data_IF_153470305253
#
_entry.id   IF_153470305253
#
_cell.length_a   1.000
_cell.length_b   1.000
_cell.length_c   1.000
_cell.angle_alpha   90.00
_cell.angle_beta   90.00
_cell.angle_gamma   90.00
#
_symmetry.space_group_name_H-M   'P 1'
#
loop_
_entity.id
_entity.type
_entity.pdbx_description
1 polymer ?
#
# COMPACT_ATOMS: atom_id res chain seq x y z
N UNK A 1 44.04 -49.64 59.84
CA UNK A 1 44.16 -49.91 60.93
C UNK A 1 43.55 -48.08 61.31
N UNK A 2 43.18 -47.71 62.52
CA UNK A 2 42.29 -45.95 62.49
C UNK A 2 43.65 -45.72 62.89
N UNK A 3 43.16 -43.67 63.08
CA UNK A 3 42.78 -43.08 64.28
C UNK A 3 41.92 -42.02 63.97
N UNK A 4 40.91 -41.73 64.82
CA UNK A 4 39.58 -40.85 65.15
C UNK A 4 40.47 -39.77 65.66
N UNK A 5 39.92 -38.25 65.57
CA UNK A 5 39.42 -37.21 66.39
C UNK A 5 39.07 -35.88 65.53
N UNK A 6 37.90 -35.46 65.79
CA UNK A 6 36.87 -34.77 66.62
C UNK A 6 36.70 -33.84 66.46
N UNK A 7 35.46 -33.20 66.52
CA UNK A 7 34.66 -31.72 66.45
C UNK A 7 35.63 -30.29 66.81
N UNK A 8 34.51 -28.85 66.97
CA UNK A 8 32.88 -29.01 66.37
C UNK A 8 32.74 -27.70 65.88
N UNK A 9 31.44 -26.98 65.85
CA UNK A 9 30.82 -26.25 65.84
C UNK A 9 31.04 -24.98 64.71
N UNK A 10 30.67 -24.24 63.88
CA UNK A 10 30.02 -23.27 63.26
C UNK A 10 28.89 -22.83 62.46
N UNK A 11 27.84 -23.23 63.14
CA UNK A 11 26.30 -22.85 61.99
C UNK A 11 25.73 -21.68 62.18
N UNK A 12 26.92 -20.52 61.16
CA UNK A 12 26.71 -19.15 60.70
C UNK A 12 25.48 -19.01 59.98
N UNK A 13 24.13 -19.00 60.36
CA UNK A 13 22.75 -18.90 59.74
C UNK A 13 22.92 -17.47 58.99
N UNK A 14 23.12 -17.22 58.00
CA UNK A 14 22.34 -15.87 57.04
C UNK A 14 21.50 -16.14 56.22
N UNK A 15 20.11 -15.61 57.36
CA UNK A 15 18.76 -15.18 56.48
C UNK A 15 19.08 -13.70 55.81
N UNK A 16 19.12 -14.19 54.72
CA UNK A 16 19.05 -13.18 53.73
C UNK A 16 17.55 -13.10 53.02
N UNK A 17 16.58 -12.87 53.55
CA UNK A 17 15.02 -12.42 52.94
C UNK A 17 14.98 -12.14 51.79
N UNK A 18 15.48 -12.54 50.76
CA UNK A 18 15.16 -12.10 49.41
C UNK A 18 13.31 -12.38 49.43
N UNK A 19 12.76 -11.64 49.39
CA UNK A 19 11.31 -11.30 49.16
C UNK A 19 11.15 -11.85 47.28
N UNK A 20 10.00 -12.49 47.01
CA UNK A 20 9.71 -13.40 46.31
C UNK A 20 8.30 -12.16 45.86
N UNK A 21 9.22 -11.44 44.75
CA UNK A 21 7.97 -10.22 44.16
C UNK A 21 7.25 -11.47 42.99
N UNK A 22 5.89 -12.17 43.54
CA UNK A 22 5.24 -12.73 42.44
C UNK A 22 5.22 -12.44 41.31
N UNK A 23 5.19 -13.10 40.33
CA UNK A 23 5.57 -12.75 38.61
C UNK A 23 4.19 -12.21 38.02
N UNK A 24 3.13 -12.48 38.84
CA UNK A 24 1.80 -12.20 38.61
C UNK A 24 1.56 -10.60 38.65
N UNK A 25 2.32 -9.64 39.84
CA UNK A 25 2.03 -8.84 40.25
C UNK A 25 2.85 -7.37 39.15
N UNK A 26 3.83 -8.10 38.98
CA UNK A 26 3.95 -7.49 37.63
C UNK A 26 3.54 -7.36 36.75
N UNK A 27 3.18 -8.52 36.59
CA UNK A 27 1.81 -8.68 35.01
C UNK A 27 0.61 -7.61 34.90
N UNK A 28 0.05 -8.04 36.33
CA UNK A 28 -0.92 -6.85 36.09
C UNK A 28 -0.53 -5.41 36.52
N UNK A 29 0.23 -4.89 36.98
CA UNK A 29 1.11 -3.46 36.50
C UNK A 29 1.32 -3.22 35.32
N UNK A 30 1.90 -3.93 34.42
CA UNK A 30 2.23 -3.40 32.90
C UNK A 30 0.77 -3.46 32.21
N UNK A 31 -0.04 -4.44 32.76
CA UNK A 31 -1.58 -4.10 31.37
C UNK A 31 -2.18 -3.00 32.26
N UNK A 32 -2.20 -2.77 33.39
CA UNK A 32 -3.03 -1.40 34.34
C UNK A 32 -1.92 -0.62 33.69
N UNK A 33 -0.90 -0.28 33.49
CA UNK A 33 -0.34 0.73 32.71
C UNK A 33 -0.94 1.16 31.47
N UNK A 34 -0.72 -0.11 30.35
CA UNK A 34 -1.47 0.03 28.76
C UNK A 34 -3.03 -0.07 29.07
N UNK A 35 -3.42 -0.09 29.64
CA UNK A 35 -5.21 0.31 29.83
C UNK A 35 -5.23 2.06 30.28
N UNK A 36 -4.37 2.13 31.05
CA UNK A 36 -4.57 3.76 31.50
C UNK A 36 -4.33 4.29 30.40
N UNK A 37 -2.87 4.21 29.46
CA UNK A 37 -2.28 4.56 28.31
C UNK A 37 -3.14 4.42 27.59
N UNK A 38 -3.88 3.80 26.91
CA UNK A 38 -5.06 3.41 25.79
C UNK A 38 -6.20 4.55 26.21
N UNK A 39 -6.53 4.32 27.23
CA UNK A 39 -7.80 5.73 27.46
C UNK A 39 -7.31 6.81 27.34
N UNK A 40 -6.42 7.32 27.80
CA UNK A 40 -5.91 8.26 27.87
C UNK A 40 -5.54 8.70 26.63
N UNK A 41 -4.92 7.96 25.44
CA UNK A 41 -4.83 8.22 23.89
C UNK A 41 -6.16 8.41 23.37
N UNK A 42 -7.28 8.03 23.66
CA UNK A 42 -8.14 7.91 23.29
C UNK A 42 -9.28 9.38 23.87
N UNK A 43 -9.02 9.77 25.13
CA UNK A 43 -9.43 10.71 25.80
C UNK A 43 -8.61 12.24 25.31
N UNK A 44 -7.51 12.00 24.70
CA UNK A 44 -6.97 13.10 23.91
C UNK A 44 -7.47 13.40 22.49
N UNK A 45 -7.48 11.82 21.67
CA UNK A 45 -8.25 11.99 20.60
C UNK A 45 -9.74 12.28 20.37
N UNK A 46 -10.64 12.27 21.21
CA UNK A 46 -11.62 12.95 21.33
C UNK A 46 -11.96 14.49 21.53
N UNK A 47 -10.57 15.16 22.41
CA UNK A 47 -10.66 16.22 23.08
C UNK A 47 -10.18 16.85 21.61
N UNK A 48 -9.18 16.14 20.79
CA UNK A 48 -8.78 17.34 19.68
C UNK A 48 -10.04 17.00 18.43
N UNK A 49 -10.60 16.18 18.19
CA UNK A 49 -11.96 16.28 17.64
C UNK A 49 -12.98 17.45 18.13
N UNK A 50 -13.22 17.72 19.11
CA UNK A 50 -13.88 18.81 19.35
C UNK A 50 -13.37 20.07 19.76
N UNK A 51 -12.08 20.49 19.38
CA UNK A 51 -11.76 21.90 19.18
C UNK A 51 -11.27 21.79 17.44
N UNK A 52 -11.63 21.02 16.70
CA UNK A 52 -11.47 21.39 15.18
C UNK A 52 -12.61 22.47 14.44
N UNK A 53 -13.21 23.23 15.36
CA UNK A 53 -14.44 24.33 14.63
C UNK A 53 -14.28 25.67 15.34
N UNK A 54 -12.83 26.19 14.97
CA UNK A 54 -12.49 27.58 15.10
C UNK A 54 -11.91 28.10 13.88
N UNK A 55 -12.25 28.38 12.61
CA UNK A 55 -11.49 28.99 11.63
C UNK A 55 -12.37 30.00 11.84
N UNK A 56 -12.95 30.90 12.67
CA UNK A 56 -13.62 32.37 12.07
C UNK A 56 -13.09 33.09 13.17
N UNK A 57 -12.49 34.11 12.59
CA UNK A 57 -12.19 35.79 13.02
C UNK A 57 -11.13 36.02 13.72
N UNK A 58 -10.52 37.11 13.36
CA UNK A 58 -9.66 37.79 14.12
C UNK A 58 -8.16 38.44 13.25
N UNK A 59 -7.84 39.10 12.38
CA UNK A 59 -8.00 40.46 12.58
C UNK A 59 -7.05 41.18 13.17
N UNK A 60 -6.53 42.26 12.62
CA UNK A 60 -5.86 43.40 13.08
C UNK A 60 -4.77 44.06 12.45
N UNK A 61 -4.75 44.97 11.35
CA UNK A 61 -4.27 46.30 11.24
C UNK A 61 -3.24 46.74 11.82
N UNK A 62 -2.47 47.66 10.73
CA UNK A 62 -1.99 49.06 11.34
C UNK A 62 -0.14 48.71 10.55
N UNK A 63 0.46 49.91 10.48
CA UNK A 63 -0.10 51.14 9.85
C UNK A 63 1.15 51.80 8.84
N UNK A 64 0.98 52.79 7.89
CA UNK A 64 2.17 53.78 7.18
C UNK A 64 3.62 53.80 7.72
N UNK A 65 4.38 53.31 6.26
CA UNK A 65 4.69 54.54 5.51
C UNK A 65 6.08 55.22 6.19
N UNK A 66 7.65 54.81 5.49
CA UNK A 66 8.45 55.71 5.12
C UNK A 66 8.88 55.33 3.60
N UNK A 67 9.41 56.76 2.69
CA UNK A 67 10.31 56.65 1.32
C UNK A 67 11.40 57.10 1.46
N UNK A 68 12.10 57.29 0.59
CA UNK A 68 12.82 55.91 -0.14
C UNK A 68 14.77 57.03 0.24
N UNK A 69 14.92 55.34 -0.59
CA UNK A 69 16.63 56.11 -1.30
C UNK A 69 17.34 54.75 -1.15
N UNK A 70 17.56 54.12 -1.90
CA UNK A 70 18.92 53.25 -2.14
C UNK A 70 18.52 51.84 -2.85
N UNK A 71 19.16 52.55 -4.50
CA UNK A 71 19.45 50.78 -5.64
C UNK A 71 20.50 50.73 -4.86
N UNK A 72 21.13 49.06 -4.99
CA UNK A 72 21.26 48.97 -6.38
C UNK A 72 21.06 47.24 -6.19
N UNK A 73 20.61 46.73 -7.13
CA UNK A 73 20.92 45.44 -8.37
C UNK A 73 20.74 44.11 -7.43
N UNK A 74 19.79 43.26 -8.34
CA UNK A 74 19.79 42.01 -8.59
C UNK A 74 19.42 41.19 -7.27
N UNK A 75 18.84 39.35 -7.93
CA UNK A 75 17.85 39.06 -8.83
C UNK A 75 16.54 38.91 -8.75
N UNK A 76 15.51 38.97 -9.59
CA UNK A 76 14.04 38.84 -9.39
C UNK A 76 14.54 36.75 -8.87
N UNK A 77 13.85 36.76 -7.94
CA UNK A 77 13.54 34.86 -7.61
C UNK A 77 12.24 35.11 -8.84
N UNK A 78 12.78 34.30 -10.04
CA UNK A 78 11.94 33.44 -10.81
C UNK A 78 11.33 32.44 -10.10
N UNK A 79 10.25 32.40 -9.99
CA UNK A 79 9.40 31.20 -9.68
C UNK A 79 9.35 30.35 -10.60
N UNK A 80 10.25 29.45 -10.48
CA UNK A 80 10.20 28.09 -11.73
C UNK A 80 8.69 27.50 -11.44
N UNK A 81 8.24 27.64 -11.51
CA UNK A 81 6.89 27.05 -12.02
C UNK A 81 7.54 25.71 -12.33
N UNK A 82 7.57 24.52 -11.92
CA UNK A 82 7.76 23.39 -11.78
C UNK A 82 6.73 22.73 -12.46
N UNK A 83 7.24 22.91 -14.11
CA UNK A 83 5.99 22.74 -14.89
C UNK A 83 5.95 20.96 -15.17
N UNK A 84 4.28 20.70 -14.46
CA UNK A 84 3.86 19.68 -14.48
C UNK A 84 3.82 19.20 -16.09
N UNK A 85 4.35 17.38 -16.34
CA UNK A 85 4.69 17.37 -17.55
C UNK A 85 3.11 17.59 -18.18
N UNK A 86 3.11 17.66 -19.38
CA UNK A 86 1.76 17.87 -20.16
C UNK A 86 1.35 16.47 -19.84
N UNK A 87 0.14 16.11 -19.56
CA UNK A 87 -0.60 15.45 -19.97
C UNK A 87 -0.81 14.93 -20.95
N UNK A 88 -0.43 14.28 -21.70
CA UNK A 88 -1.01 13.41 -23.02
C UNK A 88 -2.05 12.73 -23.20
N UNK A 89 -2.89 14.13 -23.69
CA UNK A 89 -3.92 13.59 -24.38
C UNK A 89 -4.05 12.40 -25.78
N UNK A 90 -3.43 10.99 -25.21
CA UNK A 90 -3.37 10.42 -26.63
C UNK A 90 -4.35 9.82 -26.89
N UNK A 91 -5.90 10.66 -27.11
CA UNK A 91 -7.05 10.14 -27.42
C UNK A 91 -7.66 9.11 -26.92
N UNK A 92 -7.13 8.57 -26.04
CA UNK A 92 -7.43 7.34 -25.46
C UNK A 92 -8.85 7.02 -24.94
N UNK A 93 -10.05 6.29 -25.48
CA UNK A 93 -11.17 6.00 -25.01
C UNK A 93 -11.15 5.14 -24.16
N UNK A 94 -12.04 6.16 -22.71
CA UNK A 94 -11.29 5.51 -21.19
C UNK A 94 -12.56 4.54 -20.80
N UNK A 95 -13.81 5.00 -21.88
CA UNK A 95 -15.03 3.96 -22.19
C UNK A 95 -14.79 2.59 -22.60
N UNK A 96 -14.02 2.53 -23.60
CA UNK A 96 -13.73 1.48 -24.67
C UNK A 96 -14.20 0.25 -23.55
N UNK A 97 -15.12 -0.45 -24.13
CA UNK A 97 -14.95 -1.84 -23.93
C UNK A 97 -13.72 -2.98 -23.69
N UNK A 98 -13.70 -3.18 -22.64
CA UNK A 98 -12.23 -4.00 -22.21
C UNK A 98 -11.93 -5.35 -23.50
N UNK A 99 -10.62 -5.86 -23.77
CA UNK A 99 -10.24 -6.88 -24.60
C UNK A 99 -10.94 -7.79 -24.13
N UNK A 100 -11.14 -8.75 -24.80
CA UNK A 100 -11.01 -10.69 -24.45
C UNK A 100 -10.27 -11.70 -24.72
N UNK A 101 -9.19 -11.22 -25.22
CA UNK A 101 -7.91 -11.84 -25.64
C UNK A 101 -6.67 -11.12 -24.98
N UNK A 102 -6.01 -12.10 -25.00
CA UNK A 102 -4.62 -11.85 -24.55
C UNK A 102 -3.88 -10.75 -25.35
N UNK A 103 -3.22 -9.81 -25.12
CA UNK A 103 -2.20 -9.23 -25.90
C UNK A 103 -1.52 -9.88 -26.95
N UNK A 104 -0.74 -9.55 -27.85
CA UNK A 104 0.09 -10.42 -28.68
C UNK A 104 1.75 -10.13 -27.61
N UNK A 105 2.67 -10.97 -27.84
CA UNK A 105 4.05 -10.58 -27.46
C UNK A 105 4.62 -9.20 -28.04
N UNK A 106 5.17 -8.72 -27.21
CA UNK A 106 5.58 -7.60 -27.41
C UNK A 106 5.52 -5.93 -26.61
N UNK A 107 5.74 -4.82 -27.06
CA UNK A 107 5.33 -3.93 -26.26
C UNK A 107 3.62 -3.85 -26.65
N UNK A 108 3.15 -3.52 -25.68
CA UNK A 108 1.33 -3.56 -25.54
C UNK A 108 1.15 -2.12 -24.69
N UNK A 109 -0.04 -1.37 -25.23
CA UNK A 109 -0.18 -0.30 -24.23
C UNK A 109 -1.10 -1.35 -23.10
N UNK A 110 -0.89 -0.59 -22.08
CA UNK A 110 -1.62 -0.71 -20.62
C UNK A 110 -3.57 -1.45 -20.93
N UNK A 111 -4.42 -0.35 -22.11
CA UNK A 111 -5.38 -0.89 -22.59
C UNK A 111 -5.55 -2.36 -23.23
N UNK A 112 -4.82 -2.77 -24.22
CA UNK A 112 -4.87 -3.72 -24.71
C UNK A 112 -4.68 -4.95 -23.98
N UNK A 113 -4.45 -4.66 -22.40
CA UNK A 113 -4.33 -5.96 -21.55
C UNK A 113 -5.50 -6.82 -21.34
N UNK A 114 -5.77 -8.10 -21.54
CA UNK A 114 -6.98 -8.54 -21.02
C UNK A 114 -6.96 -9.83 -20.38
N UNK A 115 -5.82 -9.99 -19.39
CA UNK A 115 -5.85 -10.92 -18.50
C UNK A 115 -4.75 -12.05 -18.66
N UNK A 116 -4.05 -12.16 -17.70
CA UNK A 116 -2.85 -13.89 -18.17
C UNK A 116 -1.60 -12.91 -18.47
N UNK A 117 -1.29 -12.23 -19.20
CA UNK A 117 -0.07 -12.11 -20.06
C UNK A 117 1.17 -12.07 -18.78
N UNK A 118 2.09 -12.28 -19.05
CA UNK A 118 3.54 -12.72 -18.89
C UNK A 118 4.50 -11.04 -19.25
N UNK A 119 4.68 -10.77 -18.44
CA UNK A 119 5.81 -9.63 -18.32
C UNK A 119 6.96 -9.26 -17.94
N UNK A 120 8.33 -8.65 -19.36
CA UNK A 120 9.47 -8.80 -18.92
C UNK A 120 9.99 -8.10 -17.72
N UNK A 121 9.25 -7.11 -18.32
CA UNK A 121 9.39 -5.94 -16.83
C UNK A 121 8.44 -5.65 -16.12
N UNK A 122 9.04 -5.22 -14.97
CA UNK A 122 7.80 -4.68 -14.06
C UNK A 122 8.27 -3.86 -13.06
N UNK A 123 7.70 -2.22 -12.96
CA UNK A 123 8.10 -1.70 -11.79
C UNK A 123 6.73 -0.99 -10.94
N UNK A 124 5.79 -0.85 -12.01
CA UNK A 124 4.52 -0.31 -11.36
C UNK A 124 3.84 -0.29 -12.10
N UNK A 125 2.39 -0.40 -10.96
CA UNK A 125 1.20 -1.26 -11.84
C UNK A 125 0.28 -0.25 -12.97
N UNK A 126 1.02 1.09 -12.69
CA UNK A 126 0.34 2.29 -13.37
C UNK A 126 1.37 2.60 -14.83
N UNK A 127 2.11 1.69 -15.47
CA UNK A 127 2.77 1.87 -16.61
C UNK A 127 2.06 2.15 -17.89
N UNK A 128 2.21 2.77 -18.52
CA UNK A 128 1.41 3.17 -19.80
C UNK A 128 1.67 1.93 -20.68
N UNK A 129 3.48 1.21 -20.77
CA UNK A 129 3.26 0.20 -21.74
C UNK A 129 3.35 -0.81 -20.74
N UNK A 130 3.62 -2.23 -21.42
CA UNK A 130 4.09 -3.67 -21.43
C UNK A 130 4.87 -4.16 -21.98
N UNK A 131 5.82 -4.48 -22.02
CA UNK A 131 6.00 -6.08 -23.15
C UNK A 131 5.71 -7.16 -22.15
N UNK A 132 4.51 -7.68 -23.04
CA UNK A 132 4.05 -8.91 -23.30
C UNK A 132 5.05 -9.94 -23.56
N UNK A 133 5.19 -11.03 -22.76
CA UNK A 133 5.87 -12.41 -23.40
C UNK A 133 5.45 -13.87 -22.67
N UNK A 134 6.09 -14.65 -23.63
CA UNK A 134 5.50 -16.10 -23.44
C UNK A 134 5.52 -16.68 -21.76
N UNK A 135 4.88 -17.20 -21.24
CA UNK A 135 4.66 -17.54 -20.07
C UNK A 135 5.28 -18.59 -19.51
N UNK A 136 5.86 -19.59 -21.01
CA UNK A 136 6.72 -20.74 -20.41
C UNK A 136 7.77 -20.27 -20.31
N UNK A 137 8.72 -19.07 -20.57
CA UNK A 137 9.87 -18.40 -19.98
C UNK A 137 9.61 -17.39 -18.98
N UNK A 138 10.71 -17.40 -18.13
CA UNK A 138 11.03 -16.21 -17.36
C UNK A 138 10.50 -15.35 -17.31
N UNK A 139 9.95 -14.46 -16.82
CA UNK A 139 9.14 -12.98 -16.51
C UNK A 139 9.36 -12.41 -15.19
N UNK A 140 8.92 -11.28 -15.09
CA UNK A 140 9.01 -10.53 -13.67
C UNK A 140 8.13 -10.33 -13.44
N UNK A 141 6.52 -10.22 -13.82
CA UNK A 141 4.75 -10.30 -13.32
C UNK A 141 4.53 -10.64 -14.34
N UNK A 142 3.14 -11.14 -13.97
CA UNK A 142 2.08 -11.31 -14.53
C UNK A 142 0.89 -10.38 -14.15
N UNK A 143 -0.19 -9.79 -15.19
CA UNK A 143 -1.47 -9.25 -15.24
C UNK A 143 -2.17 -10.71 -14.77
N UNK A 144 -2.64 -11.36 -13.88
CA UNK A 144 -3.66 -12.13 -13.56
C UNK A 144 -5.34 -12.38 -13.98
N UNK A 145 -5.78 -11.06 -13.69
CA UNK A 145 -6.99 -10.40 -13.83
C UNK A 145 -7.32 -9.24 -14.16
N UNK A 146 -8.33 -8.98 -14.96
CA UNK A 146 -8.68 -7.66 -15.35
C UNK A 146 -10.21 -8.02 -14.68
N UNK A 147 -10.88 -6.54 -14.75
CA UNK A 147 -12.17 -6.90 -15.15
C UNK A 147 -12.48 -5.22 -15.12
N UNK A 148 -14.19 -4.62 -14.59
CA UNK A 148 -14.69 -2.89 -14.85
C UNK A 148 -15.22 -3.49 -13.23
N UNK A 149 -15.12 -2.15 -13.10
CA UNK A 149 -16.14 -2.14 -11.40
C UNK A 149 -17.43 -1.93 -12.05
N UNK A 150 -18.55 -2.24 -11.28
CA UNK A 150 -19.57 -2.05 -11.24
C UNK A 150 -20.02 -0.67 -11.40
N UNK A 151 -21.07 -0.18 -12.05
CA UNK A 151 -21.42 1.23 -12.01
C UNK A 151 -22.03 1.62 -13.78
N UNK A 152 -23.04 2.50 -14.01
CA UNK A 152 -23.06 3.00 -15.31
C UNK A 152 -22.01 4.06 -15.37
N UNK A 153 -22.01 5.21 -16.71
CA UNK A 153 -20.90 6.41 -16.60
C UNK A 153 -21.25 7.15 -15.75
N UNK A 154 -22.33 7.22 -15.09
CA UNK A 154 -22.94 8.46 -14.33
C UNK A 154 -22.72 8.12 -12.88
N UNK A 155 -22.49 6.67 -12.71
CA UNK A 155 -22.35 6.92 -11.13
C UNK A 155 -21.21 7.32 -10.42
N UNK A 156 -21.44 8.47 -9.17
CA UNK A 156 -20.49 9.17 -8.33
C UNK A 156 -18.98 8.51 -7.94
N UNK A 157 -17.95 9.26 -8.05
CA UNK A 157 -16.55 8.55 -7.73
C UNK A 157 -16.78 7.79 -6.39
N UNK A 158 -16.51 6.47 -6.26
CA UNK A 158 -16.67 6.23 -4.41
C UNK A 158 -15.27 6.79 -3.65
N UNK A 159 -14.68 7.16 -4.29
CA UNK A 159 -13.57 7.88 -3.57
C UNK A 159 -12.27 7.03 -3.34
N UNK A 160 -10.71 6.92 -3.95
CA UNK A 160 -9.84 6.21 -3.80
C UNK A 160 -9.51 5.13 -3.01
N UNK A 161 -9.69 5.03 -1.99
CA UNK A 161 -9.96 4.62 -0.48
C UNK A 161 -10.99 3.42 -0.67
N UNK A 162 -12.44 3.31 -1.29
CA UNK A 162 -13.48 2.44 -1.27
C UNK A 162 -12.83 1.87 -2.67
N UNK A 163 -12.16 2.35 -3.62
CA UNK A 163 -11.62 1.09 -5.12
C UNK A 163 -10.53 0.46 -4.35
N UNK A 164 -9.41 1.11 -3.74
CA UNK A 164 -8.38 0.22 -3.28
C UNK A 164 -8.80 -0.95 -2.03
N UNK A 165 -9.63 -0.55 -1.41
CA UNK A 165 -10.25 -1.77 -0.65
C UNK A 165 -11.46 -2.77 -1.31
N UNK A 166 -11.95 -2.56 -2.46
CA UNK A 166 -12.50 -3.45 -3.37
C UNK A 166 -11.68 -4.15 -4.62
N UNK A 167 -10.20 -3.47 -4.83
CA UNK A 167 -8.99 -4.79 -5.03
C UNK A 167 -8.88 -5.24 -4.01
N UNK A 168 -8.47 -5.23 -3.20
CA UNK A 168 -8.20 -6.25 -1.73
C UNK A 168 -9.08 -7.47 -1.99
N UNK A 169 -10.20 -7.47 -2.32
CA UNK A 169 -11.26 -8.64 -2.39
C UNK A 169 -10.98 -9.07 -3.88
N UNK A 170 -11.35 -7.76 -4.46
CA UNK A 170 -11.26 -8.52 -6.38
C UNK A 170 -9.75 -9.13 -6.79
N UNK A 171 -8.37 -8.92 -6.21
CA UNK A 171 -7.34 -9.31 -6.72
C UNK A 171 -6.89 -10.41 -6.37
N UNK A 172 -7.73 -10.42 -4.48
CA UNK A 172 -7.10 -12.17 -3.66
C UNK A 172 -8.34 -12.99 -4.13
N UNK A 173 -9.29 -12.81 -4.60
CA UNK A 173 -10.61 -13.76 -5.12
C UNK A 173 -9.75 -15.37 -5.59
N UNK A 174 -10.11 -16.43 -5.29
CA UNK A 174 -9.57 -17.94 -5.35
C UNK A 174 -9.62 -17.77 -6.69
N UNK A 175 -10.01 -17.24 -7.56
CA UNK A 175 -10.41 -17.51 -9.08
C UNK A 175 -9.21 -17.05 -9.53
N UNK A 176 -8.59 -16.28 -9.02
CA UNK A 176 -7.44 -15.26 -9.50
C UNK A 176 -6.28 -15.56 -10.10
N UNK A 177 -5.56 -16.63 -9.08
CA UNK A 177 -4.27 -16.80 -8.84
C UNK A 177 -4.68 -18.73 -8.78
N UNK A 178 -3.71 -19.18 -9.79
CA UNK A 178 -3.14 -20.83 -9.34
C UNK A 178 -2.35 -20.82 -8.17
N UNK A 179 -3.01 -21.16 -6.84
CA UNK A 179 -2.27 -20.94 -5.73
C UNK A 179 -0.89 -22.10 -5.90
N UNK A 180 -1.03 -23.21 -6.67
CA UNK A 180 -0.10 -24.52 -6.36
C UNK A 180 0.92 -23.40 -7.25
N UNK A 181 0.65 -23.18 -8.21
CA UNK A 181 1.70 -21.82 -9.35
C UNK A 181 2.59 -20.81 -8.16
N UNK A 182 1.91 -20.13 -7.80
CA UNK A 182 1.73 -19.28 -6.36
C UNK A 182 2.46 -19.85 -5.32
N UNK A 183 2.42 -20.84 -4.81
CA UNK A 183 3.14 -21.91 -3.89
C UNK A 183 4.86 -21.73 -4.01
N UNK A 184 5.21 -21.58 -5.36
CA UNK A 184 6.73 -22.07 -5.40
C UNK A 184 7.00 -20.39 -5.18
N UNK A 185 6.84 -19.32 -5.12
CA UNK A 185 7.19 -18.08 -5.14
C UNK A 185 6.75 -17.48 -3.67
N UNK A 186 7.33 -17.40 -2.90
CA UNK A 186 7.47 -17.26 -1.34
C UNK A 186 7.26 -15.86 -0.85
N UNK A 187 7.71 -15.24 -1.91
CA UNK A 187 7.70 -13.54 -1.32
C UNK A 187 6.86 -12.79 -2.53
N UNK A 188 5.70 -13.53 -2.97
CA UNK A 188 4.73 -13.19 -4.10
C UNK A 188 3.63 -12.26 -3.64
N UNK A 189 3.76 -10.93 -4.34
CA UNK A 189 3.04 -9.91 -3.66
C UNK A 189 1.93 -9.45 -5.21
N UNK A 190 1.08 -9.36 -4.91
CA UNK A 190 -0.59 -8.61 -5.61
C UNK A 190 0.24 -7.01 -5.40
N UNK A 191 -0.29 -6.47 -7.37
CA UNK A 191 -0.48 -4.85 -7.04
C UNK A 191 -1.54 -4.73 -7.90
N UNK A 192 -2.14 -3.86 -7.87
CA UNK A 192 -3.58 -2.97 -8.59
C UNK A 192 -3.22 -1.73 -9.75
N UNK A 193 -3.56 -1.60 -10.55
CA UNK A 193 -4.29 -0.41 -11.23
C UNK A 193 -5.66 -0.04 -11.23
N UNK A 194 -6.16 0.93 -11.27
CA UNK A 194 -7.31 1.37 -11.37
C UNK A 194 -7.60 2.85 -11.42
N UNK A 195 -8.92 3.61 -11.61
CA UNK A 195 -9.24 4.67 -11.76
C UNK A 195 -8.81 5.24 -10.54
N UNK A 196 -8.16 6.07 -10.14
CA UNK A 196 -7.69 6.55 -9.41
C UNK A 196 -7.72 7.90 -8.90
N UNK A 197 -8.71 8.57 -9.57
CA UNK A 197 -9.08 10.21 -9.05
C UNK A 197 -10.98 9.95 -10.00
N UNK A 198 -11.17 11.59 -10.00
CA UNK A 198 -12.28 11.61 -9.87
C UNK A 198 -12.04 11.89 -11.57
N UNK A 199 -11.11 12.45 -12.40
CA UNK A 199 -11.08 12.47 -13.47
C UNK A 199 -10.59 11.34 -14.05
N UNK A 200 -10.31 10.27 -14.30
CA UNK A 200 -10.52 9.19 -15.26
C UNK A 200 -11.84 8.38 -14.26
N UNK A 201 -12.88 8.66 -13.65
CA UNK A 201 -13.93 8.35 -13.56
C UNK A 201 -14.67 8.67 -14.27
N UNK A 202 -14.45 9.89 -14.03
CA UNK A 202 -15.57 11.34 -14.56
C UNK A 202 -15.23 11.00 -16.43
N UNK A 203 -14.28 10.47 -16.88
CA UNK A 203 -13.93 9.80 -18.46
C UNK A 203 -14.33 8.59 -18.78
N UNK A 204 -15.16 7.96 -17.45
CA UNK A 204 -15.67 6.42 -18.07
C UNK A 204 -14.85 5.25 -17.38
N UNK A 205 -13.80 5.87 -17.09
CA UNK A 205 -12.97 4.45 -16.90
C UNK A 205 -13.35 3.41 -15.56
N UNK A 206 -13.81 2.54 -15.70
CA UNK A 206 -14.03 1.61 -14.74
C UNK A 206 -12.89 0.58 -14.49
N UNK A 207 -12.20 -0.10 -15.23
CA UNK A 207 -11.06 -1.17 -15.53
C UNK A 207 -10.01 -0.96 -14.44
N UNK A 208 -10.19 -2.25 -13.63
CA UNK A 208 -9.10 -2.53 -12.77
C UNK A 208 -8.53 -3.82 -13.62
N UNK A 209 -7.09 -3.82 -13.01
CA UNK A 209 -5.48 -4.74 -13.08
C UNK A 209 -5.32 -5.25 -12.10
N UNK A 210 -4.67 -6.43 -11.95
CA UNK A 210 -4.50 -6.89 -10.71
C UNK A 210 -2.95 -7.74 -11.41
N UNK A 211 -2.08 -7.20 -10.70
CA UNK A 211 -0.72 -7.91 -11.37
C UNK A 211 0.13 -8.81 -10.09
N UNK A 212 0.69 -9.64 -10.24
CA UNK A 212 1.52 -10.45 -9.20
C UNK A 212 2.82 -10.70 -9.60
N UNK A 213 3.77 -10.14 -8.87
CA UNK A 213 5.21 -10.11 -8.78
C UNK A 213 6.04 -10.66 -7.75
N UNK A 214 7.20 -10.96 -8.17
CA UNK A 214 8.18 -11.26 -6.71
C UNK A 214 8.89 -9.78 -6.55
N UNK A 215 8.21 -9.80 -4.40
CA UNK A 215 9.13 -8.77 -3.87
C UNK A 215 10.75 -8.47 -4.06
N UNK A 216 11.45 -9.47 -4.18
CA UNK A 216 12.87 -9.72 -4.52
C UNK A 216 13.10 -8.92 -5.76
N UNK A 217 11.53 -9.50 -6.73
CA UNK A 217 12.30 -8.98 -8.21
C UNK A 217 12.80 -10.15 -9.10
N UNK A 218 12.83 -11.26 -7.91
CA UNK A 218 13.20 -12.80 -9.12
C UNK A 218 12.06 -13.23 -10.09
N UNK A 219 13.05 -13.70 -11.28
CA UNK A 219 11.92 -14.35 -12.00
C UNK A 219 11.21 -15.34 -11.67
N UNK A 220 9.76 -15.19 -12.25
CA UNK A 220 8.41 -16.07 -12.30
C UNK A 220 8.90 -17.63 -13.16
N UNK A 221 8.51 -18.65 -12.95
CA UNK A 221 8.61 -19.67 -13.76
C UNK A 221 7.25 -20.19 -14.24
N UNK A 222 6.61 -20.58 -15.25
CA UNK A 222 5.37 -20.16 -15.68
C UNK A 222 4.34 -19.59 -15.29
N UNK A 223 3.01 -19.76 -15.63
CA UNK A 223 2.13 -18.96 -15.24
C UNK A 223 1.59 -19.10 -13.93
N UNK A 224 0.97 -17.78 -13.52
CA UNK A 224 0.53 -18.00 -12.03
C UNK A 224 -0.97 -17.61 -12.49
N UNK A 225 -1.70 -17.33 -13.29
CA UNK A 225 -3.14 -17.07 -14.03
C UNK A 225 -3.97 -18.20 -14.35
N UNK A 226 -4.81 -18.47 -13.48
CA UNK A 226 -5.65 -20.12 -13.91
C UNK A 226 -5.98 -19.51 -15.60
N UNK A 227 -5.67 -20.89 -15.96
CA UNK A 227 -6.25 -20.96 -17.75
C UNK A 227 -7.79 -20.10 -17.31
N UNK A 228 -7.99 -19.16 -18.55
CA UNK A 228 -9.58 -19.31 -18.56
C UNK A 228 -10.09 -20.53 -18.79
N UNK A 229 -11.68 -20.33 -18.44
CA UNK A 229 -12.15 -21.72 -18.06
C UNK A 229 -12.64 -21.61 -19.70
N UNK A 230 -12.56 -22.82 -20.56
CA UNK A 230 -12.84 -22.88 -21.74
C UNK A 230 -14.36 -22.64 -21.91
N UNK A 231 -14.62 -21.86 -23.14
CA UNK A 231 -15.74 -21.28 -23.23
C UNK A 231 -16.75 -22.25 -23.30
N UNK A 232 -17.72 -22.31 -22.83
CA UNK A 232 -18.87 -23.23 -22.31
C UNK A 232 -19.59 -22.88 -23.77
N UNK A 233 -19.21 -23.96 -24.83
CA UNK A 233 -20.08 -24.58 -25.83
C UNK A 233 -21.78 -24.81 -25.80
#
# INVERSE_FOLDING_TARGET
>A
MAPAHGDPDYVGRHRSARGLASPLATRMIVIGAFVLAAVLVVALFFAGRAAGTSWAGGGSDSDAGVAPTGTPAAPESAVTQSAAPPAADDGVDLAAPPPTTQAAAGVQPWRSLAGGECLTAYSTPWAEEFTVVDCAGEHRAQLVATGQFDGDGTAAYPGETELASRMNLLCTAPAVLDYSAAAAVPDLRWQAAYPADEEQWAAGDRRWFCFFAAESGAPLAGSLALAPAPAAS
#
